data_IF_068841085168
#
_entry.id   IF_068841085168
#
_cell.length_a   1.000
_cell.length_b   1.000
_cell.length_c   1.000
_cell.angle_alpha   90.00
_cell.angle_beta   90.00
_cell.angle_gamma   90.00
#
_symmetry.space_group_name_H-M   'P 1'
#
loop_
_entity.id
_entity.type
_entity.pdbx_description
1 polymer ?
#
# COMPACT_ATOMS: atom_id res chain seq x y z
N UNK A 1 3.83 11.88 -21.02
CA UNK A 1 3.08 11.40 -19.45
C UNK A 1 5.01 11.05 -18.83
N UNK A 2 4.70 11.73 -17.32
CA UNK A 2 6.08 10.87 -16.59
C UNK A 2 5.92 10.87 -15.23
N UNK A 3 6.64 9.12 -15.00
CA UNK A 3 6.57 8.62 -13.96
C UNK A 3 7.85 9.21 -13.38
N UNK A 4 7.73 10.54 -12.67
CA UNK A 4 8.37 10.68 -11.51
C UNK A 4 8.03 10.79 -10.39
N UNK A 5 8.98 10.04 -9.91
CA UNK A 5 9.24 10.39 -8.39
C UNK A 5 8.41 11.49 -7.54
N UNK A 6 7.09 11.35 -7.42
CA UNK A 6 7.11 12.27 -6.03
C UNK A 6 7.40 12.24 -4.78
N UNK A 7 7.86 13.09 -4.07
CA UNK A 7 8.21 12.86 -2.74
C UNK A 7 7.39 11.96 -2.24
N UNK A 8 8.04 10.78 -1.50
CA UNK A 8 7.53 9.93 -0.78
C UNK A 8 5.84 10.90 -0.06
N UNK A 9 4.55 10.64 -0.27
CA UNK A 9 3.79 11.43 0.71
C UNK A 9 3.19 10.47 1.21
N UNK A 10 3.45 10.99 3.10
CA UNK A 10 2.95 9.88 3.83
C UNK A 10 2.16 9.16 3.95
N UNK A 11 2.06 7.75 4.31
CA UNK A 11 0.64 6.81 4.26
C UNK A 11 -0.52 7.78 4.13
N UNK A 12 -0.47 8.14 5.62
CA UNK A 12 -1.58 8.93 5.67
C UNK A 12 -2.44 10.05 4.98
N UNK A 13 -1.27 10.53 4.59
CA UNK A 13 -1.73 11.70 3.61
C UNK A 13 -2.38 11.36 2.57
N UNK A 14 -1.81 9.98 1.90
CA UNK A 14 -2.16 9.29 0.60
C UNK A 14 -3.19 7.96 0.93
N UNK A 15 -3.48 8.15 2.21
CA UNK A 15 -4.93 7.11 2.48
C UNK A 15 -6.14 8.56 2.54
N UNK A 16 -5.70 9.99 3.40
CA UNK A 16 -7.01 10.71 3.33
C UNK A 16 -7.10 10.99 2.23
N UNK A 17 -5.85 11.70 0.80
CA UNK A 17 -6.45 11.62 -0.63
C UNK A 17 -7.20 10.92 -1.03
N UNK A 18 -7.03 9.81 -1.33
CA UNK A 18 -8.09 8.51 -1.55
C UNK A 18 -9.15 8.51 -1.55
N UNK A 19 -9.32 7.99 0.46
CA UNK A 19 -10.53 7.84 1.20
C UNK A 19 -11.36 9.36 0.89
N UNK A 20 -10.84 10.14 0.57
CA UNK A 20 -11.82 11.75 0.35
C UNK A 20 -12.51 11.75 -0.77
N UNK A 21 -11.91 11.07 -1.97
CA UNK A 21 -11.71 10.78 -3.31
C UNK A 21 -13.13 10.36 -3.81
N UNK A 22 -13.58 9.77 -2.98
CA UNK A 22 -14.66 8.82 -3.18
C UNK A 22 -14.51 7.74 -4.51
N UNK A 23 -13.57 7.25 -4.97
CA UNK A 23 -13.35 6.64 -6.46
C UNK A 23 -13.41 5.21 -5.77
N UNK A 24 -14.78 4.25 -6.39
CA UNK A 24 -14.01 3.20 -6.22
C UNK A 24 -13.52 3.08 -7.37
N UNK A 25 -12.96 1.53 -6.36
CA UNK A 25 -11.85 0.57 -6.95
C UNK A 25 -10.38 1.65 -6.64
N UNK A 26 -10.41 2.73 -6.08
CA UNK A 26 -8.76 3.10 -5.68
C UNK A 26 -8.37 2.91 -5.01
N UNK A 27 -6.84 2.67 -4.92
CA UNK A 27 -5.96 1.94 -3.34
C UNK A 27 -6.11 2.81 -2.76
N UNK A 28 -6.55 2.26 -1.62
CA UNK A 28 -6.34 2.94 0.01
C UNK A 28 -5.30 2.40 0.32
N UNK A 29 -4.35 3.35 0.59
CA UNK A 29 -2.92 2.21 1.55
C UNK A 29 -3.43 2.04 2.69
N UNK A 30 -2.49 1.27 3.08
CA UNK A 30 -2.82 0.59 5.03
C UNK A 30 -1.42 1.37 5.73
N UNK A 31 -1.34 1.92 6.51
CA UNK A 31 -0.75 2.93 6.96
C UNK A 31 -0.52 2.50 8.36
N UNK A 32 0.83 2.19 9.07
CA UNK A 32 1.46 2.01 10.49
C UNK A 32 0.35 2.96 11.49
N UNK A 33 0.56 2.68 12.48
CA UNK A 33 0.46 3.82 13.76
C UNK A 33 1.33 4.87 13.90
N UNK A 34 2.57 4.60 13.79
CA UNK A 34 4.14 5.46 13.02
C UNK A 34 3.83 6.43 11.44
N UNK A 35 2.80 5.74 11.18
CA UNK A 35 2.08 7.21 9.79
C UNK A 35 3.32 6.80 8.39
N UNK A 36 3.51 5.77 8.95
CA UNK A 36 4.47 4.56 8.16
C UNK A 36 3.62 3.65 7.12
N UNK A 37 4.21 3.22 5.54
CA UNK A 37 3.13 2.22 5.21
C UNK A 37 3.10 1.10 5.87
N UNK A 38 2.71 0.02 5.58
CA UNK A 38 1.90 -1.52 6.39
C UNK A 38 2.65 -2.39 5.83
N UNK A 39 3.36 -3.11 6.36
CA UNK A 39 4.53 -4.24 5.29
C UNK A 39 3.37 -5.06 4.41
N UNK A 40 2.35 -4.81 4.72
CA UNK A 40 0.95 -5.42 3.46
C UNK A 40 0.01 -4.36 3.05
N UNK A 41 0.43 -4.38 1.73
CA UNK A 41 -0.90 -3.47 0.82
C UNK A 41 -1.91 -4.07 0.13
N UNK A 42 -2.75 -4.14 0.52
CA UNK A 42 -4.13 -4.36 -0.49
C UNK A 42 -4.53 -3.70 -1.65
N UNK A 43 -4.78 -3.79 -2.46
CA UNK A 43 -5.16 -3.32 -3.86
C UNK A 43 -5.93 -4.08 -4.20
N UNK A 44 -7.73 -4.00 -4.16
CA UNK A 44 -8.52 -4.84 -4.31
C UNK A 44 -8.88 -5.97 -4.34
N UNK A 45 -8.30 -6.89 -4.75
CA UNK A 45 -8.64 -8.84 -4.80
C UNK A 45 -7.01 -8.88 -4.79
N UNK A 46 -6.36 -8.17 -4.67
CA UNK A 46 -4.48 -8.28 -4.54
C UNK A 46 -3.99 -7.61 -3.12
N UNK A 47 -3.23 -8.73 -2.35
CA UNK A 47 -2.15 -7.94 -0.85
C UNK A 47 -0.64 -8.17 -1.70
N UNK A 48 0.10 -7.51 -1.50
CA UNK A 48 1.26 -7.64 -2.01
C UNK A 48 2.26 -6.94 -0.50
N UNK A 49 3.89 -7.15 -0.22
CA UNK A 49 4.42 -6.61 0.64
C UNK A 49 5.03 -5.19 0.46
N UNK A 50 5.15 -4.40 1.21
CA UNK A 50 5.30 -3.29 0.72
C UNK A 50 6.74 -2.95 2.10
N UNK A 51 7.45 -1.96 1.80
CA UNK A 51 8.46 -0.90 2.13
C UNK A 51 7.51 -0.22 3.15
N UNK A 52 8.32 0.35 4.69
CA UNK A 52 8.20 1.79 5.33
C UNK A 52 7.47 2.73 4.28
N UNK A 53 8.53 2.78 3.09
CA UNK A 53 8.25 4.15 2.02
C UNK A 53 7.35 3.55 0.93
N UNK A 54 6.32 2.68 1.27
CA UNK A 54 5.49 2.39 0.27
C UNK A 54 5.89 2.07 -1.08
N UNK A 55 7.15 1.81 -1.13
CA UNK A 55 7.69 0.95 -2.55
C UNK A 55 7.12 -0.90 -2.16
N UNK A 56 6.46 -0.59 -3.25
CA UNK A 56 6.17 -2.42 -3.46
C UNK A 56 7.03 -3.43 -3.68
N UNK A 57 7.47 -4.16 -2.92
CA UNK A 57 8.24 -5.36 -3.07
C UNK A 57 7.68 -6.09 -3.98
N UNK A 58 8.84 -6.45 -4.89
CA UNK A 58 8.43 -7.04 -6.36
C UNK A 58 8.58 -8.68 -6.04
N UNK A 59 7.49 -9.58 -6.30
CA UNK A 59 7.58 -10.56 -6.41
C UNK A 59 6.59 -10.87 -5.13
N UNK A 60 6.63 -10.26 -4.26
CA UNK A 60 5.70 -10.50 -3.00
C UNK A 60 4.26 -9.97 -3.22
N UNK A 61 3.04 -10.79 -4.29
CA UNK A 61 1.65 -10.81 -4.13
C UNK A 61 1.36 -11.90 -3.94
N UNK A 62 -0.22 -11.59 -3.53
CA UNK A 62 -0.85 -13.13 -3.40
C UNK A 62 -2.21 -12.41 -3.77
N UNK A 63 -3.45 -13.24 -3.54
CA UNK A 63 -4.94 -12.91 -3.53
C UNK A 63 -5.31 -12.55 -2.14
N UNK A 64 -6.16 -11.37 -2.11
CA UNK A 64 -7.07 -11.38 -0.77
C UNK A 64 -7.02 -12.55 0.05
N UNK A 65 -7.61 -13.24 -0.18
CA UNK A 65 -8.09 -14.61 0.19
C UNK A 65 -7.00 -15.45 0.69
N UNK A 66 -5.87 -14.99 0.19
CA UNK A 66 -4.47 -16.16 0.40
C UNK A 66 -3.42 -15.02 1.45
N UNK A 67 -4.04 -13.78 1.74
CA UNK A 67 -3.27 -13.04 2.43
C UNK A 67 -3.12 -13.15 3.98
N UNK A 68 -3.94 -14.31 4.40
CA UNK A 68 -3.69 -14.40 5.96
C UNK A 68 -2.36 -15.10 6.42
N UNK A 69 -1.60 -15.74 4.95
CA UNK A 69 -0.39 -16.41 5.17
C UNK A 69 0.79 -15.48 4.77
N UNK A 70 0.67 -14.51 4.78
CA UNK A 70 1.95 -13.47 4.01
C UNK A 70 2.47 -12.80 5.25
N UNK A 71 3.79 -13.35 5.32
CA UNK A 71 5.05 -13.10 6.28
C UNK A 71 6.01 -12.08 5.53
N UNK A 72 5.34 -10.53 5.21
CA UNK A 72 5.73 -9.48 5.04
C UNK A 72 6.78 -9.21 6.00
N UNK A 73 7.61 -9.46 5.82
CA UNK A 73 9.17 -8.85 7.12
C UNK A 73 9.19 -7.00 6.36
N UNK A 74 8.79 -6.28 7.46
CA UNK A 74 9.44 -4.14 6.93
C UNK A 74 10.43 -4.30 6.72
N UNK A 75 11.20 -3.99 5.55
CA UNK A 75 12.03 -4.06 5.52
C UNK A 75 12.85 -2.60 5.02
#
# INVERSE_FOLDING_TARGET
EPLAASPAKPCTQLKSETEGKNLLGAFIPRCEPDGTFSAVQCHGSVCYCAHTDGTRIQGFQSAIHESQGMNCSKL
#
